data_IF_287109744004
#
_entry.id   IF_287109744004
#
_cell.length_a   1.000
_cell.length_b   1.000
_cell.length_c   1.000
_cell.angle_alpha   90.00
_cell.angle_beta   90.00
_cell.angle_gamma   90.00
#
_symmetry.space_group_name_H-M   'P 1'
#
loop_
_entity.id
_entity.type
_entity.pdbx_description
1 polymer ?
#
# COMPACT_ATOMS: atom_id res chain seq x y z
N UNK A 1 -35.01 48.67 -14.41
CA UNK A 1 -34.27 48.02 -13.10
C UNK A 1 -32.96 47.35 -13.83
N UNK A 2 -31.87 47.67 -14.20
CA UNK A 2 -30.53 47.83 -14.45
C UNK A 2 -29.50 47.19 -13.07
N UNK A 3 -29.68 46.03 -12.69
CA UNK A 3 -29.01 45.52 -11.63
C UNK A 3 -27.58 45.65 -11.76
N UNK A 4 -26.89 46.53 -11.39
CA UNK A 4 -25.28 47.07 -11.06
C UNK A 4 -25.10 45.72 -10.18
N UNK A 5 -24.74 44.57 -11.20
CA UNK A 5 -23.82 43.73 -10.30
C UNK A 5 -22.55 43.55 -9.91
N UNK A 6 -22.24 44.01 -8.80
CA UNK A 6 -21.22 44.48 -7.94
C UNK A 6 -19.79 44.03 -8.17
N UNK A 7 -18.91 44.25 -8.39
CA UNK A 7 -17.26 43.85 -8.98
C UNK A 7 -16.69 43.18 -8.00
N UNK A 8 -17.41 43.14 -6.72
CA UNK A 8 -17.09 42.65 -5.10
C UNK A 8 -16.79 41.07 -4.74
N UNK A 9 -17.42 40.27 -5.86
CA UNK A 9 -17.63 38.75 -5.55
C UNK A 9 -16.49 38.03 -5.62
N UNK A 10 -16.11 38.47 -6.96
CA UNK A 10 -14.14 37.66 -7.35
C UNK A 10 -13.27 37.70 -6.63
N UNK A 11 -13.14 38.94 -5.69
CA UNK A 11 -11.92 38.74 -4.63
C UNK A 11 -11.90 37.56 -3.89
N UNK A 12 -12.78 37.71 -2.92
CA UNK A 12 -13.31 36.86 -1.78
C UNK A 12 -13.41 35.29 -2.12
N UNK A 13 -13.53 35.04 -3.49
CA UNK A 13 -14.21 33.60 -3.63
C UNK A 13 -12.36 33.13 -3.99
N UNK A 14 -11.35 33.73 -4.47
CA UNK A 14 -9.84 33.10 -4.48
C UNK A 14 -9.45 32.89 -3.17
N UNK A 15 -9.73 33.74 -2.11
CA UNK A 15 -9.14 33.58 -0.75
C UNK A 15 -9.99 32.75 0.48
N UNK A 16 -10.72 31.98 -0.38
CA UNK A 16 -11.46 30.70 0.62
C UNK A 16 -10.68 29.57 0.60
N UNK A 17 -10.50 29.09 2.29
CA UNK A 17 -9.99 28.06 2.56
C UNK A 17 -10.51 26.89 1.46
N UNK A 18 -10.94 26.70 1.48
CA UNK A 18 -12.01 25.52 0.40
C UNK A 18 -11.49 25.30 -0.89
N UNK A 19 -11.61 26.52 -1.34
CA UNK A 19 -10.71 27.02 -2.87
C UNK A 19 -9.78 26.53 -2.94
N UNK A 20 -9.07 27.10 -2.01
CA UNK A 20 -7.13 27.11 -1.72
C UNK A 20 -6.76 25.44 -1.43
N UNK A 21 -7.57 24.73 -0.82
CA UNK A 21 -7.41 23.03 -0.46
C UNK A 21 -7.57 22.12 -1.92
N UNK A 22 -8.69 22.41 -2.73
CA UNK A 22 -8.69 22.17 -3.55
C UNK A 22 -8.11 22.22 -4.69
N UNK A 23 -7.55 23.27 -4.83
CA UNK A 23 -6.56 24.16 -5.96
C UNK A 23 -5.46 23.40 -6.41
N UNK A 24 -4.96 23.47 -4.41
CA UNK A 24 -3.59 22.59 -4.16
C UNK A 24 -3.83 21.45 -4.25
N UNK A 25 -4.41 20.66 -4.22
CA UNK A 25 -4.99 18.79 -4.34
C UNK A 25 -4.89 18.92 -6.09
N UNK A 26 -5.38 19.61 -6.41
CA UNK A 26 -5.40 19.32 -8.12
C UNK A 26 -4.16 19.86 -8.54
N UNK A 27 -3.55 20.63 -8.32
CA UNK A 27 -1.87 20.85 -8.63
C UNK A 27 -1.26 19.90 -8.41
N UNK A 28 -1.24 19.00 -7.33
CA UNK A 28 -0.21 17.75 -6.70
C UNK A 28 -0.76 16.78 -7.63
N UNK A 29 -1.91 16.31 -8.06
CA UNK A 29 -2.21 15.99 -9.24
C UNK A 29 -2.18 15.88 -10.52
N UNK A 30 -2.28 16.94 -11.00
CA UNK A 30 -1.65 17.42 -11.97
C UNK A 30 -0.03 17.54 -12.32
N UNK A 31 1.15 17.87 -11.10
CA UNK A 31 2.26 17.08 -11.68
C UNK A 31 2.44 16.18 -11.45
N UNK A 32 1.97 14.97 -10.50
CA UNK A 32 2.17 13.69 -10.50
C UNK A 32 1.91 13.31 -12.11
N UNK A 33 0.41 13.91 -12.76
CA UNK A 33 0.22 13.61 -13.87
C UNK A 33 0.62 13.47 -15.53
N UNK A 34 2.07 14.36 -15.34
CA UNK A 34 2.83 14.98 -15.97
C UNK A 34 3.49 14.26 -15.80
N UNK A 35 4.31 13.88 -14.78
CA UNK A 35 5.66 12.52 -14.84
C UNK A 35 5.05 11.16 -15.08
N UNK A 36 3.64 10.95 -15.18
CA UNK A 36 3.07 9.48 -15.27
C UNK A 36 2.95 9.27 -17.02
N UNK A 37 2.36 10.22 -17.64
CA UNK A 37 2.04 10.43 -18.60
C UNK A 37 3.49 10.14 -19.65
N UNK A 38 4.92 11.06 -19.01
CA UNK A 38 5.99 10.23 -19.64
C UNK A 38 6.67 8.88 -19.60
N UNK A 39 6.25 7.90 -18.92
CA UNK A 39 6.40 6.24 -18.64
C UNK A 39 5.80 5.74 -20.08
N UNK A 40 4.51 6.22 -20.29
CA UNK A 40 3.06 5.62 -20.75
C UNK A 40 2.54 4.02 -20.18
N UNK A 41 2.99 3.19 -19.05
CA UNK A 41 2.64 2.56 -18.58
C UNK A 41 2.07 2.55 -17.46
N UNK A 42 0.40 2.09 -17.29
CA UNK A 42 -0.55 1.87 -16.17
C UNK A 42 0.53 1.52 -14.64
N UNK A 43 0.69 0.74 -15.06
CA UNK A 43 1.57 0.55 -13.82
C UNK A 43 3.09 1.04 -13.32
N UNK A 44 3.57 1.78 -13.88
CA UNK A 44 4.76 2.63 -13.28
C UNK A 44 4.21 3.31 -12.15
N UNK A 45 5.49 2.81 -11.19
CA UNK A 45 5.07 3.66 -9.33
C UNK A 45 4.93 5.19 -9.40
N UNK A 46 4.87 5.71 -10.83
CA UNK A 46 4.31 7.21 -10.48
C UNK A 46 2.60 7.16 -10.71
N UNK A 47 2.46 5.88 -11.43
CA UNK A 47 0.56 5.55 -11.68
C UNK A 47 0.33 5.11 -10.23
N UNK A 48 1.10 4.28 -9.56
CA UNK A 48 0.66 4.32 -8.19
C UNK A 48 1.00 5.13 -7.03
N UNK A 49 1.75 6.21 -7.22
CA UNK A 49 1.95 7.20 -6.59
C UNK A 49 0.63 8.06 -6.83
N UNK A 50 0.54 8.76 -8.41
CA UNK A 50 -0.50 9.36 -8.07
C UNK A 50 -1.88 8.08 -7.85
N UNK A 51 -2.34 7.58 -7.90
CA UNK A 51 -3.11 6.54 -6.95
C UNK A 51 -3.83 6.82 -5.64
N UNK A 52 -1.98 6.23 -4.94
CA UNK A 52 -2.08 6.93 -3.40
C UNK A 52 -2.60 8.27 -2.89
N UNK A 53 -2.01 9.49 -3.87
CA UNK A 53 -1.93 10.91 -3.38
C UNK A 53 -3.76 10.92 -3.72
N UNK A 54 -4.67 10.19 -4.78
CA UNK A 54 -5.74 10.53 -5.19
C UNK A 54 -6.35 10.07 -4.35
N UNK A 55 -6.58 9.09 -3.65
CA UNK A 55 -6.91 8.22 -2.48
C UNK A 55 -6.63 9.23 -0.58
N UNK A 56 -5.65 9.55 -1.04
CA UNK A 56 -4.92 9.63 0.40
C UNK A 56 -4.92 11.86 0.78
N UNK A 57 -4.96 12.52 -0.49
CA UNK A 57 -5.18 13.92 -0.54
C UNK A 57 -6.21 14.09 -1.27
N UNK A 58 -6.62 14.10 -2.60
CA UNK A 58 -7.07 14.49 -3.34
C UNK A 58 -8.67 14.38 -2.56
N UNK A 59 -9.15 13.06 -2.90
CA UNK A 59 -10.49 13.03 -2.13
C UNK A 59 -10.91 13.36 -0.97
N UNK A 60 -10.08 13.13 0.15
CA UNK A 60 -10.10 13.87 1.24
C UNK A 60 -10.04 15.54 1.01
N UNK A 61 -9.59 15.81 0.27
CA UNK A 61 -9.18 17.54 0.14
C UNK A 61 -10.67 17.68 -0.25
N UNK A 62 -11.08 16.90 -1.36
CA UNK A 62 -12.89 18.02 -1.74
C UNK A 62 -13.73 17.15 -0.59
N UNK A 63 -13.51 15.94 0.09
CA UNK A 63 -14.62 15.83 0.75
C UNK A 63 -15.14 16.95 2.17
N UNK A 64 -13.62 17.59 2.74
CA UNK A 64 -13.38 18.32 3.75
C UNK A 64 -13.89 19.79 2.91
N UNK A 65 -13.74 19.96 2.11
CA UNK A 65 -14.18 21.33 1.39
C UNK A 65 -15.91 21.38 0.81
N UNK A 66 -15.99 20.00 0.69
CA UNK A 66 -17.91 19.79 0.48
C UNK A 66 -18.87 19.84 1.59
N UNK A 67 -18.16 19.13 2.46
CA UNK A 67 -18.49 18.38 3.80
C UNK A 67 -18.61 18.61 5.08
N UNK A 68 -17.13 19.07 4.96
CA UNK A 68 -16.17 20.40 6.37
C UNK A 68 -15.82 19.13 7.22
N UNK A 69 -15.62 19.09 8.67
CA UNK A 69 -15.01 17.76 9.30
C UNK A 69 -16.08 16.75 10.13
N UNK A 70 -16.93 16.22 8.64
CA UNK A 70 -17.76 15.74 9.66
C UNK A 70 -17.89 13.85 10.43
N UNK A 71 -16.69 13.89 10.45
CA UNK A 71 -16.21 13.10 11.55
C UNK A 71 -14.96 13.00 12.63
N UNK A 72 -15.05 14.32 12.62
CA UNK A 72 -14.42 14.90 13.85
C UNK A 72 -12.63 15.22 13.60
N UNK A 73 -12.02 14.56 12.73
CA UNK A 73 -10.62 14.03 12.80
C UNK A 73 -9.89 15.32 12.61
N UNK A 74 -10.36 16.62 12.48
CA UNK A 74 -9.57 17.88 12.48
C UNK A 74 -9.80 18.62 14.43
N UNK A 75 -10.38 17.65 15.05
CA UNK A 75 -10.58 18.20 16.59
C UNK A 75 -10.87 19.17 16.76
N UNK A 76 -12.20 19.71 15.53
CA UNK A 76 -12.75 21.05 16.27
C UNK A 76 -11.82 22.49 15.29
N UNK A 77 -11.05 22.05 14.85
CA UNK A 77 -10.25 23.01 13.96
C UNK A 77 -10.91 23.25 11.94
N UNK A 78 -10.83 24.35 11.51
CA UNK A 78 -11.40 24.75 10.57
C UNK A 78 -10.86 23.82 8.86
N UNK A 79 -11.16 24.52 8.14
CA UNK A 79 -10.84 23.62 7.09
C UNK A 79 -9.36 24.34 6.84
N UNK A 80 -9.26 25.78 6.78
CA UNK A 80 -8.03 26.59 6.97
C UNK A 80 -6.50 25.99 7.76
N UNK A 81 -7.11 24.86 8.52
CA UNK A 81 -6.29 24.03 8.97
C UNK A 81 -5.39 22.77 8.21
N UNK A 82 -6.05 22.60 7.07
CA UNK A 82 -5.57 21.54 6.35
C UNK A 82 -4.35 22.50 5.09
N UNK A 83 -4.58 23.79 5.01
CA UNK A 83 -4.22 24.72 3.49
C UNK A 83 -2.98 24.53 3.44
N UNK A 84 -1.91 24.64 4.34
CA UNK A 84 -0.67 25.09 4.38
C UNK A 84 0.17 23.36 4.53
N UNK A 85 -0.35 22.54 4.94
CA UNK A 85 0.01 20.76 5.23
C UNK A 85 -0.51 20.57 3.79
N UNK A 86 -1.35 20.75 2.84
CA UNK A 86 -1.63 20.76 1.42
C UNK A 86 -0.49 20.83 0.52
N UNK A 87 0.12 22.26 0.70
CA UNK A 87 0.78 23.30 0.33
C UNK A 87 2.30 22.19 0.18
N UNK A 88 2.63 21.87 1.63
CA UNK A 88 3.89 20.87 2.30
C UNK A 88 3.61 19.39 1.36
N UNK A 89 2.27 18.95 0.85
CA UNK A 89 2.23 17.62 0.17
C UNK A 89 2.41 18.21 -1.23
N UNK A 90 2.13 19.22 -2.10
CA UNK A 90 2.02 19.52 -2.72
C UNK A 90 4.07 19.60 -3.39
N UNK A 91 4.67 20.32 -2.71
CA UNK A 91 6.07 20.35 -2.15
C UNK A 91 6.64 19.12 -2.29
N UNK A 92 6.12 18.41 -1.86
CA UNK A 92 6.46 16.53 -1.59
C UNK A 92 6.69 16.04 -2.98
N UNK A 93 5.53 15.88 -3.33
CA UNK A 93 5.00 15.76 -4.59
C UNK A 93 6.20 16.40 -5.59
N UNK A 94 6.38 17.34 -5.94
CA UNK A 94 7.22 17.80 -7.09
C UNK A 94 8.79 17.61 -6.68
N UNK A 95 9.19 17.25 -5.54
CA UNK A 95 10.50 16.98 -5.49
C UNK A 95 10.50 15.53 -5.65
N UNK A 96 9.82 14.63 -5.31
CA UNK A 96 9.57 13.77 -5.90
C UNK A 96 9.55 13.59 -7.10
N UNK A 97 8.82 14.11 -8.01
CA UNK A 97 8.45 13.99 -9.18
C UNK A 97 9.86 14.21 -9.95
N UNK A 98 10.52 15.86 -9.38
CA UNK A 98 11.83 15.85 -9.96
C UNK A 98 12.77 14.84 -9.81
N UNK A 99 13.23 14.32 -8.71
CA UNK A 99 14.37 12.80 -8.10
C UNK A 99 13.54 11.82 -9.62
N UNK A 100 12.64 11.76 -9.56
CA UNK A 100 12.15 10.74 -10.27
C UNK A 100 12.42 10.62 -12.19
N UNK A 101 12.40 12.22 -12.61
CA UNK A 101 12.42 12.93 -13.89
C UNK A 101 14.04 12.77 -14.04
N UNK A 102 15.00 12.56 -13.23
CA UNK A 102 16.70 12.57 -13.52
C UNK A 102 17.06 11.79 -13.53
N UNK A 103 18.29 11.71 -14.65
CA UNK A 103 18.55 10.35 -14.68
C UNK A 103 19.64 9.50 -14.01
N UNK A 104 19.34 10.31 -12.54
CA UNK A 104 20.03 9.20 -11.45
C UNK A 104 19.61 8.33 -11.06
N UNK A 105 18.31 7.91 -10.71
CA UNK A 105 17.83 6.68 -10.75
C UNK A 105 18.22 5.60 -11.76
N UNK A 106 18.26 6.14 -13.02
CA UNK A 106 18.67 5.45 -14.47
C UNK A 106 19.89 5.00 -14.33
N UNK A 107 20.79 5.54 -14.14
CA UNK A 107 22.18 5.81 -14.46
C UNK A 107 22.66 4.27 -13.07
N UNK A 108 21.71 4.97 -11.85
CA UNK A 108 22.06 3.53 -10.86
C UNK A 108 21.76 2.62 -11.19
N UNK A 109 20.90 2.14 -11.74
CA UNK A 109 20.05 0.91 -12.68
C UNK A 109 20.89 0.24 -13.53
N UNK A 110 21.65 1.23 -14.58
CA UNK A 110 22.72 0.30 -15.71
C UNK A 110 23.86 0.10 -15.01
N UNK A 111 24.24 0.75 -13.96
CA UNK A 111 25.27 0.02 -13.24
C UNK A 111 25.05 -1.27 -12.23
N UNK A 112 24.11 -1.07 -11.34
CA UNK A 112 23.98 -2.07 -10.88
C UNK A 112 23.71 -3.62 -11.41
N UNK A 113 24.81 -4.73 -10.39
CA UNK A 113 24.73 -6.24 -11.21
C UNK A 113 22.84 -6.51 -11.27
N UNK A 114 22.74 -7.22 -12.27
CA UNK A 114 21.21 -7.85 -12.97
C UNK A 114 21.66 -9.23 -12.67
N UNK A 115 21.29 -10.04 -11.72
CA UNK A 115 22.11 -11.51 -11.70
C UNK A 115 20.72 -12.04 -12.87
N UNK A 116 21.08 -12.96 -13.57
CA UNK A 116 20.61 -13.83 -14.38
C UNK A 116 19.64 -15.07 -13.95
N UNK A 117 18.00 -14.58 -13.75
CA UNK A 117 17.69 -15.35 -13.45
C UNK A 117 16.60 -16.47 -13.94
N UNK A 118 17.14 -17.37 -14.53
CA UNK A 118 16.38 -18.97 -15.31
C UNK A 118 15.72 -19.17 -14.21
N UNK A 119 14.67 -19.79 -14.64
CA UNK A 119 13.62 -20.02 -14.09
C UNK A 119 12.91 -21.64 -14.06
N UNK A 120 13.82 -22.14 -13.06
CA UNK A 120 13.63 -23.52 -12.98
C UNK A 120 12.07 -24.50 -12.40
N UNK A 121 11.79 -24.76 -13.18
CA UNK A 121 10.06 -25.20 -13.05
C UNK A 121 9.91 -26.16 -11.69
N UNK A 122 10.99 -27.09 -11.58
CA UNK A 122 10.31 -27.93 -10.14
C UNK A 122 11.36 -27.09 -9.03
N UNK A 123 11.78 -26.43 -8.87
CA UNK A 123 12.32 -25.62 -7.81
C UNK A 123 11.31 -24.67 -7.48
N UNK A 124 10.97 -24.30 -8.14
CA UNK A 124 9.40 -23.25 -8.24
C UNK A 124 8.02 -24.00 -7.67
N UNK A 125 8.22 -24.89 -8.25
CA UNK A 125 7.00 -26.01 -7.47
C UNK A 125 7.44 -26.35 -5.87
N UNK A 126 8.68 -26.52 -5.57
CA UNK A 126 9.14 -27.00 -4.05
C UNK A 126 9.14 -25.87 -3.46
N UNK A 127 9.65 -24.44 -3.82
CA UNK A 127 9.22 -23.04 -3.07
C UNK A 127 7.95 -23.02 -2.70
N UNK A 128 7.11 -23.14 -3.54
CA UNK A 128 5.38 -22.97 -4.09
C UNK A 128 5.23 -24.14 -2.50
N UNK A 129 5.49 -25.39 -2.82
CA UNK A 129 4.90 -26.24 -1.27
C UNK A 129 5.22 -26.09 -0.16
N UNK A 130 6.82 -25.45 0.06
CA UNK A 130 6.99 -25.53 1.24
C UNK A 130 6.59 -23.53 2.06
N UNK A 131 6.42 -22.82 0.87
CA UNK A 131 5.40 -21.68 1.48
C UNK A 131 4.02 -21.60 1.54
N UNK A 132 3.00 -22.43 0.78
CA UNK A 132 1.68 -23.05 1.00
C UNK A 132 1.65 -23.56 2.17
N UNK A 133 2.92 -24.08 2.56
CA UNK A 133 2.64 -25.35 3.88
C UNK A 133 3.10 -24.07 5.25
N UNK A 134 3.78 -23.95 4.91
CA UNK A 134 4.12 -22.75 6.02
C UNK A 134 2.94 -21.72 6.16
N UNK A 135 2.26 -20.83 5.02
CA UNK A 135 1.52 -20.51 5.21
C UNK A 135 0.24 -20.62 5.77
N UNK A 136 -0.69 -21.89 5.53
CA UNK A 136 -1.47 -22.56 5.73
C UNK A 136 -1.44 -22.84 7.26
N UNK A 137 -0.38 -23.27 7.53
CA UNK A 137 -0.13 -23.93 8.96
C UNK A 137 0.00 -22.65 10.09
N UNK A 138 0.34 -21.29 9.39
CA UNK A 138 0.33 -20.18 10.19
C UNK A 138 -1.28 -19.38 9.81
N UNK A 139 -2.09 -19.55 9.06
CA UNK A 139 -3.38 -19.49 8.82
C UNK A 139 -3.76 -20.36 10.14
N UNK A 140 -3.48 -21.65 10.26
CA UNK A 140 -4.30 -22.31 11.13
C UNK A 140 -4.11 -21.92 12.58
N UNK A 141 -2.94 -21.48 13.38
CA UNK A 141 -2.38 -20.63 14.25
C UNK A 141 -3.29 -19.80 14.40
N UNK A 142 -3.25 -18.91 13.54
CA UNK A 142 -3.80 -17.80 13.33
C UNK A 142 -5.29 -17.65 13.86
N UNK A 143 -6.08 -18.42 12.96
CA UNK A 143 -7.67 -18.76 13.45
C UNK A 143 -7.43 -19.20 14.65
N UNK A 144 -6.73 -20.08 15.27
CA UNK A 144 -6.95 -20.91 16.97
C UNK A 144 -6.29 -19.29 17.83
N UNK A 145 -5.60 -18.74 17.74
CA UNK A 145 -4.95 -17.67 18.47
C UNK A 145 -5.65 -16.45 18.29
N UNK A 146 -6.58 -16.07 17.24
CA UNK A 146 -7.82 -15.38 17.05
C UNK A 146 -9.23 -15.71 18.09
N UNK A 147 -9.48 -17.27 18.43
CA UNK A 147 -10.34 -17.79 18.94
C UNK A 147 -11.32 -18.28 18.31
N UNK A 148 -10.74 -19.78 17.07
CA UNK A 148 -11.35 -20.15 16.44
C UNK A 148 -11.72 -19.75 15.40
N UNK A 149 -12.87 -20.35 14.67
CA UNK A 149 -13.47 -20.20 13.21
C UNK A 149 -15.16 -19.32 13.92
N UNK A 150 -14.76 -18.18 12.94
CA UNK A 150 -16.12 -17.05 13.82
C UNK A 150 -17.33 -17.53 13.94
N UNK A 151 -18.42 -17.74 15.07
CA UNK A 151 -19.46 -18.20 14.95
C UNK A 151 -20.82 -17.23 13.99
N UNK A 152 -20.17 -15.75 14.10
CA UNK A 152 -20.94 -14.54 13.49
C UNK A 152 -20.32 -13.69 12.61
N UNK A 153 -20.89 -13.36 11.85
CA UNK A 153 -19.69 -12.26 10.90
C UNK A 153 -19.14 -10.92 11.82
N UNK A 154 -19.97 -10.67 12.93
CA UNK A 154 -19.60 -9.82 14.09
C UNK A 154 -18.34 -9.98 14.85
N UNK A 155 -17.76 -11.19 14.50
CA UNK A 155 -17.05 -12.08 15.16
C UNK A 155 -15.64 -11.62 14.33
N UNK A 156 -15.59 -11.85 12.84
CA UNK A 156 -14.44 -11.44 12.11
C UNK A 156 -13.99 -9.98 12.17
N UNK A 157 -14.71 -9.57 12.82
CA UNK A 157 -14.19 -7.73 13.19
C UNK A 157 -13.80 -7.70 14.61
N UNK A 158 -13.77 -8.35 15.30
CA UNK A 158 -13.60 -8.63 16.74
C UNK A 158 -12.07 -9.14 17.20
N UNK A 159 -11.54 -9.99 15.89
CA UNK A 159 -10.40 -10.39 15.88
C UNK A 159 -9.10 -9.74 15.61
N UNK A 160 -9.35 -8.21 15.48
CA UNK A 160 -8.21 -7.25 14.96
C UNK A 160 -7.38 -7.05 16.50
N UNK A 161 -7.90 -7.40 16.98
CA UNK A 161 -6.97 -6.72 18.59
C UNK A 161 -5.69 -7.96 19.00
N UNK A 162 -5.80 -9.03 18.63
CA UNK A 162 -4.33 -9.89 19.48
C UNK A 162 -3.31 -9.58 18.82
N UNK A 163 -2.00 -9.68 19.62
CA UNK A 163 -0.69 -9.37 19.00
C UNK A 163 -0.17 -10.43 18.05
N UNK A 164 -0.95 -10.28 16.79
CA UNK A 164 -0.75 -11.67 15.80
C UNK A 164 0.01 -11.36 14.47
N UNK A 165 1.13 -10.14 14.80
CA UNK A 165 2.02 -9.44 13.65
C UNK A 165 2.74 -10.23 13.19
N UNK A 166 3.50 -11.56 13.97
CA UNK A 166 4.29 -12.75 13.71
C UNK A 166 3.67 -13.34 12.92
N UNK A 167 2.71 -14.06 13.61
CA UNK A 167 1.32 -14.88 12.92
C UNK A 167 1.16 -14.30 11.43
N UNK A 168 0.84 -13.98 11.44
CA UNK A 168 0.61 -12.70 9.70
C UNK A 168 1.88 -12.85 9.07
N UNK A 169 3.26 -12.61 9.37
CA UNK A 169 3.89 -12.86 8.84
C UNK A 169 4.11 -14.02 8.08
N UNK A 170 4.05 -15.19 8.95
CA UNK A 170 3.51 -16.62 8.69
C UNK A 170 2.01 -16.78 7.33
N UNK A 171 1.47 -15.91 7.81
CA UNK A 171 0.33 -16.23 6.71
C UNK A 171 0.66 -15.36 5.31
N UNK A 172 1.23 -14.19 5.75
CA UNK A 172 1.63 -13.66 3.80
C UNK A 172 2.38 -14.51 3.03
N UNK A 173 2.98 -15.67 3.61
CA UNK A 173 3.48 -16.63 2.68
C UNK A 173 2.39 -16.98 1.84
N UNK A 174 1.63 -17.45 1.95
CA UNK A 174 0.55 -17.91 1.38
C UNK A 174 0.45 -17.02 -0.14
N UNK A 175 0.26 -15.78 -0.16
CA UNK A 175 0.04 -14.97 -0.93
C UNK A 175 1.48 -15.01 -1.84
N UNK A 176 3.15 -14.80 -1.47
CA UNK A 176 3.82 -15.31 -1.88
C UNK A 176 3.97 -16.35 -2.61
N UNK A 177 3.19 -17.43 -2.18
CA UNK A 177 3.57 -18.69 -2.72
C UNK A 177 2.44 -18.78 -4.07
N UNK A 178 1.43 -18.17 -3.99
CA UNK A 178 0.16 -17.77 -4.94
C UNK A 178 0.56 -17.24 -6.00
N UNK A 179 1.31 -15.87 -5.66
CA UNK A 179 2.21 -15.10 -6.59
C UNK A 179 3.50 -16.21 -7.68
N UNK A 180 4.56 -16.69 -7.28
CA UNK A 180 5.52 -17.30 -7.44
C UNK A 180 4.66 -18.63 -8.40
N UNK A 181 3.41 -18.84 -8.06
CA UNK A 181 2.73 -20.28 -8.92
C UNK A 181 2.25 -19.50 -9.66
N UNK A 182 1.70 -18.45 -9.66
CA UNK A 182 1.17 -17.69 -11.21
C UNK A 182 2.34 -17.35 -12.28
N UNK A 183 3.42 -16.61 -11.56
CA UNK A 183 4.38 -16.31 -12.20
C UNK A 183 5.10 -18.17 -13.16
N UNK A 184 5.30 -19.03 -12.02
CA UNK A 184 5.62 -20.19 -12.42
C UNK A 184 4.59 -20.96 -13.87
N UNK A 185 3.15 -20.61 -13.78
CA UNK A 185 2.03 -21.17 -15.15
C UNK A 185 2.14 -20.43 -16.21
N UNK A 186 2.59 -18.56 -16.38
CA UNK A 186 3.07 -18.03 -17.36
C UNK A 186 4.64 -18.27 -17.90
N UNK A 187 5.26 -18.92 -16.81
CA UNK A 187 7.06 -19.38 -17.62
C UNK A 187 6.60 -20.63 -18.07
N UNK A 188 5.80 -21.29 -17.98
CA UNK A 188 6.19 -22.93 -18.39
C UNK A 188 4.77 -23.05 -19.37
N UNK A 189 5.29 -23.19 -20.46
CA UNK A 189 4.20 -23.61 -21.58
C UNK A 189 3.46 -25.09 -21.43
N UNK A 190 3.84 -26.30 -20.94
CA UNK A 190 3.43 -27.44 -20.49
C UNK A 190 2.47 -27.25 -19.56
N UNK A 191 2.58 -26.41 -18.68
CA UNK A 191 1.71 -25.68 -17.21
C UNK A 191 0.11 -25.44 -17.58
N UNK A 192 -0.32 -25.46 -18.86
CA UNK A 192 -1.46 -24.80 -19.57
C UNK A 192 -2.73 -25.78 -19.15
N UNK A 193 -2.62 -26.85 -18.61
CA UNK A 193 -3.59 -27.94 -18.13
C UNK A 193 -4.43 -27.17 -17.32
N UNK A 194 -6.11 -27.28 -17.40
CA UNK A 194 -7.42 -26.95 -16.63
C UNK A 194 -6.88 -26.89 -15.32
N UNK A 195 -6.54 -28.37 -14.90
CA UNK A 195 -6.21 -28.15 -13.11
C UNK A 195 -4.88 -27.81 -12.41
N UNK A 196 -4.23 -26.60 -12.88
CA UNK A 196 -3.42 -26.10 -13.04
C UNK A 196 -3.84 -24.47 -12.46
N UNK A 197 -4.85 -24.24 -13.52
CA UNK A 197 -5.48 -23.07 -13.25
C UNK A 197 -6.37 -23.37 -11.97
N UNK A 198 -7.47 -24.55 -11.42
CA UNK A 198 -7.78 -24.89 -10.79
C UNK A 198 -6.77 -24.52 -9.14
N UNK A 199 -5.63 -25.32 -9.21
CA UNK A 199 -4.62 -25.25 -7.80
C UNK A 199 -4.45 -23.62 -7.81
N UNK A 200 -4.09 -22.74 -9.03
CA UNK A 200 -4.03 -21.26 -8.61
C UNK A 200 -4.86 -20.59 -8.54
N UNK A 201 -6.58 -20.94 -8.48
CA UNK A 201 -7.55 -20.51 -7.94
C UNK A 201 -7.74 -20.62 -6.49
N UNK A 202 -7.68 -21.96 -6.06
CA UNK A 202 -7.13 -22.54 -4.85
C UNK A 202 -6.39 -21.71 -3.43
N UNK A 203 -4.90 -21.80 -4.44
CA UNK A 203 -3.98 -20.75 -3.22
C UNK A 203 -4.33 -19.34 -3.70
N UNK A 204 -4.85 -18.41 -4.52
CA UNK A 204 -5.75 -17.49 -4.73
C UNK A 204 -5.99 -17.21 -3.44
N UNK A 205 -7.68 -18.13 -3.53
CA UNK A 205 -8.69 -17.96 -2.09
C UNK A 205 -8.28 -18.42 -1.14
N UNK A 206 -7.08 -19.02 -0.72
CA UNK A 206 -6.58 -19.55 0.31
C UNK A 206 -5.96 -17.88 1.05
N UNK A 207 -4.87 -17.49 -0.57
CA UNK A 207 -3.91 -16.15 0.27
C UNK A 207 -4.91 -14.89 0.82
N UNK A 208 -6.41 -15.27 0.22
CA UNK A 208 -7.32 -14.03 0.39
C UNK A 208 -7.81 -14.22 2.07
N UNK A 209 -7.75 -15.79 2.60
CA UNK A 209 -8.91 -15.62 3.68
C UNK A 209 -8.53 -15.13 4.71
N UNK A 210 -6.81 -14.67 5.05
CA UNK A 210 -5.84 -14.37 6.25
C UNK A 210 -6.36 -12.72 6.47
N UNK A 211 -6.67 -12.11 4.86
CA UNK A 211 -6.68 -10.51 4.78
C UNK A 211 -8.11 -9.84 5.70
N UNK A 212 -9.06 -11.55 4.49
CA UNK A 212 -10.52 -10.99 4.81
C UNK A 212 -10.45 -11.08 6.26
N UNK A 213 -10.23 -12.54 6.50
CA UNK A 213 -10.97 -12.97 8.28
C UNK A 213 -9.94 -11.62 9.47
N UNK A 214 -8.92 -11.05 8.84
CA UNK A 214 -8.63 -9.66 9.65
C UNK A 214 -9.01 -9.00 9.32
N UNK A 215 -10.24 -8.50 8.54
CA UNK A 215 -10.83 -7.39 7.93
C UNK A 215 -9.66 -6.33 7.71
N UNK A 216 -8.74 -6.47 7.17
CA UNK A 216 -7.72 -6.22 6.26
C UNK A 216 -7.71 -5.90 4.94
N UNK A 217 -9.17 -5.10 4.53
CA UNK A 217 -9.29 -4.04 2.98
C UNK A 217 -7.82 -3.60 2.03
N UNK A 218 -7.10 -3.07 2.55
CA UNK A 218 -5.96 -3.35 1.68
C UNK A 218 -5.08 -3.89 1.65
N UNK A 219 -5.04 -5.11 2.38
CA UNK A 219 -3.83 -5.88 2.41
C UNK A 219 -4.45 -6.89 1.02
N UNK A 220 -5.59 -7.28 1.31
CA UNK A 220 -6.41 -7.44 -0.02
C UNK A 220 -6.46 -6.80 -1.18
N UNK A 221 -6.76 -5.44 -1.43
CA UNK A 221 -6.67 -4.90 -2.63
C UNK A 221 -5.29 -4.95 -3.36
N UNK A 222 -4.15 -4.70 -2.41
CA UNK A 222 -2.76 -4.64 -2.91
C UNK A 222 -2.42 -6.06 -3.67
N UNK A 223 -2.82 -7.13 -3.19
CA UNK A 223 -2.70 -8.56 -3.35
C UNK A 223 -3.31 -8.85 -4.63
N UNK A 224 -5.10 -8.28 -4.56
CA UNK A 224 -5.29 -8.29 -6.35
C UNK A 224 -4.67 -7.06 -7.11
N UNK A 225 -4.09 -6.40 -6.92
CA UNK A 225 -3.32 -5.55 -7.74
C UNK A 225 -2.31 -6.00 -8.21
N UNK A 226 -1.46 -6.64 -7.42
CA UNK A 226 0.05 -7.36 -7.62
C UNK A 226 -0.54 -8.29 -8.68
N UNK A 227 -1.52 -9.08 -8.32
CA UNK A 227 -2.10 -10.61 -9.64
C UNK A 227 -2.48 -9.97 -10.57
N UNK A 228 -3.02 -8.71 -11.16
CA UNK A 228 -3.39 -7.59 -12.11
C UNK A 228 -2.19 -7.23 -12.65
N UNK A 229 -1.66 -6.96 -11.76
CA UNK A 229 0.10 -6.27 -12.32
C UNK A 229 1.35 -7.67 -12.93
N UNK A 230 1.27 -9.05 -12.21
CA UNK A 230 2.10 -9.81 -13.07
C UNK A 230 0.96 -10.17 -14.22
N UNK A 231 -0.48 -10.64 -14.25
CA UNK A 231 -0.85 -10.83 -15.34
C UNK A 231 -0.91 -9.98 -16.54
N UNK A 232 -0.96 -8.55 -16.17
CA UNK A 232 -0.49 -7.69 -17.09
C UNK A 232 1.06 -7.75 -18.37
N UNK A 233 1.57 -8.28 -17.62
CA UNK A 233 3.27 -8.21 -17.66
C UNK A 233 3.50 -9.57 -18.58
N UNK A 234 2.66 -10.67 -17.52
CA UNK A 234 3.33 -12.36 -18.29
C UNK A 234 2.28 -12.79 -19.04
N UNK A 235 1.13 -12.61 -19.05
CA UNK A 235 -0.21 -13.21 -19.95
C UNK A 235 -0.46 -12.26 -21.14
N UNK A 236 -1.01 -10.96 -20.43
CA UNK A 236 -1.81 -9.67 -21.38
C UNK A 236 -1.94 -8.69 -20.86
N UNK A 237 -1.69 -7.86 -21.82
CA UNK A 237 -1.95 -6.72 -21.33
C UNK A 237 -3.33 -6.49 -21.35
N UNK A 238 -3.80 -5.55 -19.78
CA UNK A 238 -5.00 -5.46 -19.26
C UNK A 238 -5.09 -4.16 -19.99
N UNK A 239 -6.27 -3.86 -20.87
CA UNK A 239 -7.18 -3.25 -21.41
C UNK A 239 -7.95 -1.87 -20.12
N UNK A 240 -8.04 -0.80 -20.64
CA UNK A 240 -8.81 0.50 -19.01
C UNK A 240 -9.90 -0.55 -19.22
N UNK A 241 -11.27 -0.97 -20.14
CA UNK A 241 -11.72 -1.48 -19.29
C UNK A 241 -12.08 -2.45 -18.36
N UNK A 242 -11.27 -3.86 -18.66
CA UNK A 242 -11.20 -4.60 -17.60
C UNK A 242 -10.81 -4.05 -16.29
N UNK A 243 -9.46 -3.45 -16.36
CA UNK A 243 -9.00 -2.54 -15.17
C UNK A 243 -10.22 -1.57 -14.44
N UNK A 244 -11.31 -0.96 -15.05
CA UNK A 244 -12.01 -0.67 -14.65
C UNK A 244 -13.23 -1.20 -13.78
N UNK A 245 -13.01 -2.46 -14.33
CA UNK A 245 -14.66 -3.79 -14.07
C UNK A 245 -13.75 -4.29 -12.85
N UNK A 246 -12.22 -4.61 -12.61
CA UNK A 246 -11.51 -5.28 -11.23
C UNK A 246 -11.88 -4.05 -10.63
N UNK A 247 -11.51 -2.39 -10.59
CA UNK A 247 -11.85 -1.11 -9.79
C UNK A 247 -13.47 -1.35 -9.07
N UNK A 248 -14.40 -1.64 -9.71
CA UNK A 248 -15.57 -1.88 -9.73
C UNK A 248 -15.93 -3.21 -8.32
N UNK A 249 -15.06 -4.46 -8.90
CA UNK A 249 -15.46 -5.30 -8.52
C UNK A 249 -14.80 -5.62 -7.16
N UNK A 250 -13.34 -5.02 -6.64
CA UNK A 250 -13.14 -4.63 -5.43
C UNK A 250 -13.82 -3.55 -5.22
N UNK A 251 -14.59 -2.17 -5.30
CA UNK A 251 -15.35 -1.31 -4.96
C UNK A 251 -16.45 -2.20 -4.20
N UNK A 252 -17.41 -2.94 -4.73
CA UNK A 252 -18.35 -3.69 -3.90
C UNK A 252 -17.87 -4.82 -2.68
N UNK A 253 -16.22 -5.08 -3.09
CA UNK A 253 -15.85 -5.76 -2.21
C UNK A 253 -15.70 -5.02 -0.81
N UNK A 254 -14.93 -4.20 -0.92
CA UNK A 254 -14.63 -3.16 -0.24
C UNK A 254 -15.45 -2.61 0.77
N UNK A 255 -16.84 -2.22 -0.09
CA UNK A 255 -17.63 -1.68 0.28
C UNK A 255 -18.57 -2.61 1.49
N UNK A 256 -18.97 -4.28 1.08
CA UNK A 256 -19.22 -5.11 1.35
C UNK A 256 -18.56 -5.64 3.03
N UNK A 257 -17.17 -5.59 2.67
CA UNK A 257 -16.17 -5.54 3.85
C UNK A 257 -16.79 -4.49 5.21
N UNK A 258 -16.74 -2.83 4.58
CA UNK A 258 -16.93 -2.05 5.52
C UNK A 258 -18.38 -1.97 6.12
N UNK A 259 -19.36 -2.59 5.30
CA UNK A 259 -20.63 -2.69 5.71
C UNK A 259 -21.00 -3.88 7.32
N UNK A 260 -20.18 -5.20 6.58
CA UNK A 260 -20.13 -6.39 7.43
C UNK A 260 -19.36 -5.42 8.72
N UNK A 261 -18.60 -4.81 8.99
CA UNK A 261 -17.85 -4.10 10.06
C UNK A 261 -19.08 -3.26 10.77
N UNK A 262 -19.52 -2.05 10.27
CA UNK A 262 -20.65 -1.36 10.74
C UNK A 262 -21.87 -2.35 11.63
N UNK A 263 -22.06 -2.99 10.65
CA UNK A 263 -23.13 -4.19 11.62
C UNK A 263 -22.49 -5.21 12.79
N UNK A 264 -21.04 -5.40 12.64
CA UNK A 264 -20.40 -6.09 13.98
C UNK A 264 -20.70 -4.96 15.17
N UNK A 265 -20.58 -3.66 15.08
CA UNK A 265 -20.72 -2.57 15.84
C UNK A 265 -21.64 -1.72 16.10
N UNK A 266 -22.80 -1.65 15.27
CA UNK A 266 -23.91 -0.92 15.44
C UNK A 266 -25.00 -1.66 15.75
N UNK A 267 -25.50 -1.40 16.88
CA UNK A 267 -27.00 -2.27 17.21
C UNK A 267 -27.89 -1.88 15.73
N UNK A 268 -27.81 -0.89 15.87
CA UNK A 268 -28.83 -0.30 14.57
C UNK A 268 -28.82 -0.48 13.71
N UNK A 269 -28.05 -0.75 12.90
CA UNK A 269 -27.42 -1.94 11.62
C UNK A 269 -27.79 -3.01 11.14
N UNK A 270 -28.95 -3.32 10.59
CA UNK A 270 -29.75 -4.70 10.24
C UNK A 270 -28.62 -5.68 8.69
N UNK A 271 -29.16 -6.59 8.19
CA UNK A 271 -28.68 -7.46 7.44
C UNK A 271 -29.84 -6.86 6.06
N UNK A 272 -30.99 -6.06 6.39
CA UNK A 272 -31.43 -5.15 5.32
C UNK A 272 -31.26 -4.01 4.92
N UNK A 273 -30.63 -3.55 5.62
CA UNK A 273 -29.29 -2.44 4.86
C UNK A 273 -28.01 -2.52 4.18
N UNK A 274 -28.03 -4.07 4.19
CA UNK A 274 -26.59 -4.02 3.16
C UNK A 274 -26.91 -4.03 1.45
N UNK A 275 -28.21 -4.18 0.69
CA UNK A 275 -28.53 -3.82 -0.50
C UNK A 275 -28.67 -2.30 -0.73
N UNK A 276 -28.84 -1.80 0.51
CA UNK A 276 -29.73 -0.27 0.02
C UNK A 276 -27.86 0.59 0.24
N UNK A 277 -26.93 0.32 1.24
CA UNK A 277 -25.65 0.36 1.08
C UNK A 277 -24.61 -0.08 -0.21
N UNK A 278 -24.44 -1.06 -0.46
CA UNK A 278 -24.10 -1.74 -1.91
C UNK A 278 -24.65 -0.82 -3.09
N UNK A 279 -25.56 -0.76 -3.26
CA UNK A 279 -26.39 0.41 -4.36
C UNK A 279 -26.12 2.16 -3.76
N UNK A 280 -25.17 2.67 -2.65
CA UNK A 280 -25.21 3.67 -2.56
C UNK A 280 -23.87 4.19 -2.80
N UNK A 281 -23.75 5.18 -3.35
CA UNK A 281 -22.30 6.22 -3.34
C UNK A 281 -22.03 5.50 -2.22
N UNK A 282 -21.93 5.82 -1.32
CA UNK A 282 -21.04 5.28 -0.11
C UNK A 282 -19.84 4.26 0.12
N UNK A 283 -21.06 3.14 -0.81
CA UNK A 283 -20.12 2.01 -1.08
C UNK A 283 -18.28 2.29 -1.93
N UNK A 284 -18.21 3.33 -1.98
CA UNK A 284 -16.78 4.11 -2.69
C UNK A 284 -15.92 4.54 -1.04
N UNK A 285 -16.75 5.04 -0.15
CA UNK A 285 -15.92 5.86 0.78
C UNK A 285 -14.69 5.04 1.14
N UNK A 286 -14.88 4.34 1.57
CA UNK A 286 -13.62 2.85 1.76
C UNK A 286 -12.47 2.82 0.69
N UNK A 287 -12.68 3.27 -0.08
CA UNK A 287 -11.56 3.44 -1.52
C UNK A 287 -11.22 5.23 -1.83
N UNK A 288 -12.11 5.78 -2.29
CA UNK A 288 -11.64 6.88 -2.56
C UNK A 288 -11.43 8.18 -1.38
N UNK A 289 -11.73 7.53 0.02
CA UNK A 289 -10.75 7.87 1.34
C UNK A 289 -11.40 8.89 2.01
N UNK A 290 -12.67 9.20 1.34
CA UNK A 290 -13.26 10.51 2.70
C UNK A 290 -12.71 10.00 4.03
N UNK A 291 -12.58 9.07 4.30
CA UNK A 291 -12.08 9.00 6.18
C UNK A 291 -10.65 8.72 6.09
N UNK A 292 -9.86 8.55 5.02
CA UNK A 292 -8.45 8.23 5.09
C UNK A 292 -7.55 9.34 6.05
N UNK A 293 -6.88 9.24 6.91
CA UNK A 293 -6.33 10.21 7.74
C UNK A 293 -5.48 11.02 6.94
N UNK A 294 -5.04 10.87 5.75
CA UNK A 294 -3.84 11.05 5.33
C UNK A 294 -3.25 12.76 5.67
N UNK A 295 -3.97 13.27 4.88
CA UNK A 295 -4.27 14.86 4.80
C UNK A 295 -4.21 15.43 6.34
N UNK A 296 -5.00 14.66 6.89
CA UNK A 296 -5.41 15.45 8.73
C UNK A 296 -4.52 14.59 10.06
N UNK A 297 -4.13 13.80 9.46
CA UNK A 297 -2.82 13.22 10.54
C UNK A 297 -1.18 14.25 10.22
N UNK A 298 -1.31 14.49 8.82
CA UNK A 298 0.01 15.64 8.39
C UNK A 298 -0.49 17.23 8.46
N UNK A 299 -1.58 17.30 8.96
CA UNK A 299 -2.44 18.70 9.25
C UNK A 299 -1.80 18.56 10.78
N UNK A 300 -1.97 17.55 11.87
CA UNK A 300 -1.85 17.88 13.00
C UNK A 300 -0.38 17.77 13.14
N UNK A 301 0.31 16.51 12.55
CA UNK A 301 2.15 16.80 12.69
C UNK A 301 2.72 18.07 12.30
N UNK A 302 2.17 18.78 11.33
CA UNK A 302 2.67 19.96 11.30
C UNK A 302 2.02 21.45 12.30
N UNK A 303 1.53 21.39 12.24
CA UNK A 303 1.18 22.33 13.41
C UNK A 303 1.45 22.39 14.79
N UNK A 304 1.76 20.51 15.10
CA UNK A 304 2.08 20.72 16.55
C UNK A 304 3.66 20.58 16.68
N UNK A 305 4.87 20.16 15.30
CA UNK A 305 5.24 19.84 15.63
C UNK A 305 6.29 21.11 15.00
N UNK A 306 7.23 22.13 15.28
CA UNK A 306 8.07 21.76 16.82
C UNK A 306 7.03 22.32 18.13
N UNK A 307 5.95 23.11 17.47
CA UNK A 307 5.07 23.92 19.09
C UNK A 307 4.65 23.08 20.23
N UNK A 308 4.24 21.68 20.12
CA UNK A 308 3.66 21.04 20.86
C UNK A 308 4.47 19.21 21.57
N UNK A 309 5.62 19.17 19.96
CA UNK A 309 6.19 18.05 20.24
C UNK A 309 7.58 18.05 19.39
N UNK A 310 8.74 17.90 19.86
CA UNK A 310 9.72 17.55 19.51
C UNK A 310 9.63 17.02 18.36
N UNK A 311 10.76 17.66 17.13
CA UNK A 311 11.02 16.60 16.61
C UNK A 311 11.93 15.31 16.84
N UNK A 312 11.57 14.00 15.86
CA UNK A 312 12.22 12.88 16.04
C UNK A 312 13.66 12.81 15.93
N UNK A 313 14.53 13.68 15.20
CA UNK A 313 15.49 13.12 14.48
C UNK A 313 16.11 11.83 13.97
N UNK A 314 15.03 11.14 13.05
CA UNK A 314 15.40 10.25 12.49
C UNK A 314 15.13 9.11 13.35
N UNK A 315 14.68 9.01 14.84
CA UNK A 315 14.42 7.69 15.79
C UNK A 315 13.04 6.94 15.22
N UNK A 316 11.94 8.10 14.34
CA UNK A 316 10.99 6.68 13.80
C UNK A 316 11.47 6.12 12.54
N UNK A 317 12.41 6.44 11.72
CA UNK A 317 12.80 6.04 10.69
C UNK A 317 14.07 4.72 11.18
N UNK A 318 14.22 4.32 12.02
CA UNK A 318 14.73 3.26 12.76
C UNK A 318 13.58 2.22 12.97
N UNK A 319 12.52 2.80 13.42
CA UNK A 319 11.52 1.60 13.95
C UNK A 319 11.27 0.13 12.87
N UNK A 320 11.57 0.37 11.83
CA UNK A 320 11.87 -0.29 11.09
C UNK A 320 12.32 -1.95 11.55
N UNK A 321 13.59 -1.53 11.66
CA UNK A 321 14.65 -2.30 12.41
C UNK A 321 14.78 -2.76 13.81
N UNK A 322 14.22 -2.03 14.34
CA UNK A 322 13.93 -2.60 15.93
C UNK A 322 12.28 -3.36 15.77
N UNK A 323 11.09 -3.22 15.42
CA UNK A 323 10.51 -3.75 14.99
C UNK A 323 9.67 -5.14 15.27
N UNK A 324 10.50 -6.01 14.54
CA UNK A 324 10.71 -7.78 14.24
C UNK A 324 11.31 -8.25 16.08
N UNK A 325 11.85 -7.26 16.99
CA UNK A 325 12.07 -7.78 18.15
C UNK A 325 10.44 -7.84 18.95
N UNK A 326 10.38 -8.73 19.75
CA UNK A 326 9.65 -9.45 20.61
C UNK A 326 9.51 -8.40 21.96
N UNK A 327 8.50 -8.09 22.12
CA UNK A 327 7.89 -7.15 23.43
C UNK A 327 8.52 -7.84 24.42
N UNK A 328 8.52 -8.89 24.50
CA UNK A 328 9.01 -9.88 26.13
C UNK A 328 10.58 -9.75 26.14
N UNK A 329 11.31 -9.87 24.64
CA UNK A 329 12.63 -9.18 24.58
C UNK A 329 13.51 -8.10 24.79
N UNK A 330 12.14 -6.77 24.67
CA UNK A 330 12.28 -5.42 24.57
C UNK A 330 11.12 -4.96 25.15
N UNK A 331 10.87 -4.92 26.63
CA UNK A 331 9.57 -4.05 26.48
C UNK A 331 9.64 -2.79 26.92
N UNK A 332 10.75 -1.73 26.74
CA UNK A 332 10.99 -0.87 26.73
C UNK A 332 10.97 -0.50 25.20
N UNK A 333 10.48 -0.95 24.29
CA UNK A 333 10.84 -0.70 22.90
C UNK A 333 9.90 0.39 22.37
N UNK A 334 10.22 1.14 21.53
CA UNK A 334 9.65 2.36 20.95
C UNK A 334 7.83 1.70 20.29
N UNK A 335 6.79 2.71 20.39
CA UNK A 335 5.86 2.85 20.23
C UNK A 335 5.76 2.67 18.67
N UNK A 336 4.79 1.85 18.16
CA UNK A 336 4.75 2.44 16.65
C UNK A 336 3.95 3.63 16.54
N UNK A 337 4.54 4.18 15.32
CA UNK A 337 4.37 5.74 15.38
C UNK A 337 3.05 5.72 15.14
N UNK A 338 2.14 5.20 14.38
CA UNK A 338 0.69 5.34 14.50
C UNK A 338 0.12 5.21 15.71
N UNK A 339 0.43 4.06 16.60
CA UNK A 339 0.31 4.45 18.04
C UNK A 339 0.30 5.40 18.40
N UNK A 340 1.71 6.29 18.82
CA UNK A 340 1.94 6.88 19.12
C UNK A 340 1.11 8.32 18.97
N UNK A 341 1.10 8.58 17.63
CA UNK A 341 -0.21 9.65 16.95
C UNK A 341 -1.60 9.65 17.68
N UNK A 342 -1.83 8.46 17.52
CA UNK A 342 -3.24 7.84 17.76
C UNK A 342 -3.63 7.98 19.20
N UNK A 343 -2.57 7.90 19.67
CA UNK A 343 -2.69 8.41 21.63
C UNK A 343 -2.27 9.84 22.02
N UNK A 344 -1.18 10.22 21.08
CA UNK A 344 -0.90 12.03 21.74
C UNK A 344 -2.30 12.84 20.31
N UNK A 345 -2.54 12.19 19.74
CA UNK A 345 -3.20 13.62 18.92
C UNK A 345 -4.82 13.40 18.62
N UNK A 346 -4.85 12.04 19.29
CA UNK A 346 -6.20 12.35 19.05
C UNK A 346 -6.84 11.47 20.57
N UNK A 347 -5.95 11.30 21.59
CA UNK A 347 -6.66 10.69 23.05
C UNK A 347 -7.36 9.20 23.02
N UNK A 348 -6.77 8.72 21.50
CA UNK A 348 -7.03 7.33 21.41
C UNK A 348 -9.12 7.32 21.35
N UNK A 349 -9.58 8.76 20.96
CA UNK A 349 -10.80 8.90 20.39
C UNK A 349 -11.19 8.57 19.35
N UNK A 350 -9.77 9.11 18.21
CA UNK A 350 -10.10 8.77 16.87
C UNK A 350 -9.17 7.40 16.12
N UNK A 351 -10.08 6.23 16.64
CA UNK A 351 -9.58 4.74 16.33
C UNK A 351 -10.01 3.65 17.11
N UNK A 352 -9.71 2.53 16.90
CA UNK A 352 -10.33 1.47 17.84
C UNK A 352 -8.81 1.45 18.99
N UNK A 353 -9.75 1.04 20.09
CA UNK A 353 -8.47 0.72 21.30
C UNK A 353 -7.70 -0.15 20.91
N UNK A 354 -6.75 0.11 21.26
CA UNK A 354 -5.21 -0.35 20.22
C UNK A 354 -4.59 -0.33 18.87
N UNK A 355 -5.51 0.28 18.23
CA UNK A 355 -4.98 1.01 16.77
C UNK A 355 -4.83 2.16 16.89
N UNK A 356 -3.90 2.04 15.74
CA UNK A 356 -2.57 3.81 15.21
C UNK A 356 -3.52 4.35 14.37
N UNK A 357 -3.15 5.49 14.50
CA UNK A 357 -3.36 6.31 12.73
C UNK A 357 -1.84 6.51 12.47
N UNK A 358 -1.51 5.25 11.74
CA UNK A 358 -0.23 5.59 11.01
C UNK A 358 -0.66 7.49 10.38
N UNK A 359 0.96 8.14 10.60
CA UNK A 359 1.21 9.10 9.46
C UNK A 359 1.63 8.70 8.09
N UNK A 360 1.42 9.90 7.09
CA UNK A 360 2.32 9.44 5.61
C UNK A 360 3.39 9.42 5.84
N UNK A 361 4.51 9.13 5.13
CA UNK A 361 6.17 9.11 4.90
C UNK A 361 6.24 10.63 5.05
N UNK A 362 5.27 11.43 4.15
CA UNK A 362 5.84 13.17 3.99
C UNK A 362 5.56 13.46 5.69
N UNK A 363 4.05 13.40 6.46
CA UNK A 363 4.25 13.65 8.02
C UNK A 363 5.32 12.86 8.56
N UNK A 364 5.98 11.62 8.60
CA UNK A 364 6.84 11.35 9.23
C UNK A 364 8.05 11.63 8.52
N UNK A 365 8.81 12.17 7.70
CA UNK A 365 9.83 13.20 7.54
C UNK A 365 9.37 14.25 7.83
N UNK A 366 8.56 14.86 7.95
CA UNK A 366 7.95 16.48 8.39
C UNK A 366 8.65 16.37 10.71
N UNK A 367 7.79 15.07 10.29
CA UNK A 367 8.02 15.01 12.27
C UNK A 367 9.61 14.71 12.58
N UNK A 368 10.50 14.14 11.70
CA UNK A 368 11.75 13.86 11.80
C UNK A 368 12.15 14.76 12.07
N UNK A 369 12.61 15.33 10.49
CA UNK A 369 13.60 16.81 10.21
C UNK A 369 12.52 17.92 9.45
N UNK A 370 11.43 18.52 9.56
CA UNK A 370 10.78 19.15 9.16
C UNK A 370 10.73 19.53 7.61
N UNK A 371 10.49 20.87 7.45
CA UNK A 371 10.25 21.33 5.97
C UNK A 371 11.93 20.40 5.55
N UNK A 372 13.21 20.48 5.55
CA UNK A 372 13.96 19.71 5.02
C UNK A 372 14.09 18.42 4.86
N UNK A 373 13.64 17.79 5.63
CA UNK A 373 13.47 16.29 5.91
C UNK A 373 12.44 15.91 4.54
N UNK A 374 11.44 16.14 4.77
CA UNK A 374 9.84 16.31 3.58
C UNK A 374 10.96 16.89 2.15
N UNK A 375 11.58 17.70 1.70
CA UNK A 375 12.30 17.91 0.83
C UNK A 375 13.32 17.06 -0.35
N UNK A 376 14.39 16.67 1.21
CA UNK A 376 15.24 15.63 0.73
C UNK A 376 15.01 14.62 0.50
N UNK A 377 13.66 14.09 1.74
CA UNK A 377 13.35 12.57 1.75
C UNK A 377 12.63 12.46 0.44
N UNK A 378 11.56 13.09 0.16
CA UNK A 378 10.83 12.67 -1.15
C UNK A 378 11.86 12.87 -2.26
N UNK A 379 13.13 14.13 -2.63
CA UNK A 379 13.21 13.94 -3.90
C UNK A 379 14.29 12.52 -3.87
N UNK A 380 14.65 11.96 -2.81
CA UNK A 380 15.56 10.64 -2.85
C UNK A 380 14.35 9.59 -2.95
N UNK A 381 13.30 9.63 -2.68
CA UNK A 381 12.54 8.35 -2.80
C UNK A 381 12.31 8.46 -4.34
N UNK A 382 11.96 9.55 -5.05
CA UNK A 382 11.73 9.77 -6.49
C UNK A 382 12.90 9.05 -7.08
N UNK A 383 14.27 9.59 -6.82
CA UNK A 383 15.03 8.52 -7.43
C UNK A 383 15.17 6.92 -7.42
N UNK A 384 14.42 6.62 -6.02
CA UNK A 384 15.02 5.03 -6.11
C UNK A 384 13.36 4.84 -6.40
N UNK A 385 12.33 5.17 -6.39
CA UNK A 385 11.51 5.21 -7.87
C UNK A 385 11.73 4.61 -9.54
N UNK A 386 12.42 6.00 -10.16
CA UNK A 386 13.03 5.82 -10.83
C UNK A 386 13.93 4.36 -10.91
N UNK A 387 14.97 4.64 -10.47
CA UNK A 387 15.86 2.90 -10.33
C UNK A 387 15.35 2.00 -10.07
N UNK A 388 14.07 1.61 -9.14
CA UNK A 388 13.37 0.40 -9.20
C UNK A 388 12.46 0.21 -10.41
N UNK A 389 12.36 1.21 -10.90
CA UNK A 389 11.88 1.07 -12.22
C UNK A 389 12.11 0.49 -13.52
N UNK A 390 13.50 0.86 -13.43
CA UNK A 390 14.54 0.98 -14.74
C UNK A 390 15.44 -0.40 -14.37
N UNK A 391 15.55 -0.68 -12.92
CA UNK A 391 15.98 -1.64 -12.49
C UNK A 391 15.43 -3.51 -12.97
N UNK A 392 14.00 -3.38 -12.58
CA UNK A 392 12.99 -3.95 -12.83
C UNK A 392 11.73 -4.02 -14.16
N UNK A 393 12.48 -3.26 -14.82
CA UNK A 393 11.75 -3.24 -16.19
C UNK A 393 10.82 -4.45 -16.79
N UNK A 394 9.96 -4.42 -16.89
CA UNK A 394 9.21 -5.38 -17.46
C UNK A 394 9.41 -5.75 -18.74
N UNK A 395 9.64 -4.60 -19.40
CA UNK A 395 9.69 -4.79 -20.65
C UNK A 395 10.99 -5.25 -21.32
N UNK A 396 12.10 -4.77 -21.29
CA UNK A 396 13.04 -5.32 -21.33
C UNK A 396 13.80 -6.75 -21.55
N UNK A 397 13.21 -7.28 -20.38
CA UNK A 397 13.71 -8.76 -19.98
C UNK A 397 12.42 -9.31 -19.73
N UNK A 398 12.03 -10.43 -20.97
CA UNK A 398 10.51 -11.40 -20.12
C UNK A 398 10.72 -12.37 -19.06
N UNK A 399 12.28 -11.43 -18.74
CA UNK A 399 12.25 -13.03 -17.13
C UNK A 399 10.80 -12.58 -16.33
N UNK A 400 10.27 -13.30 -16.25
CA UNK A 400 8.83 -13.84 -14.98
C UNK A 400 9.06 -13.28 -13.28
N UNK A 401 10.46 -13.37 -13.16
CA UNK A 401 10.89 -13.37 -12.10
C UNK A 401 10.73 -11.78 -11.55
N UNK A 402 11.69 -11.01 -12.65
CA UNK A 402 11.73 -9.40 -12.69
C UNK A 402 10.07 -8.76 -12.50
N UNK A 403 9.88 -9.16 -13.32
CA UNK A 403 8.16 -8.83 -12.99
C UNK A 403 7.56 -9.09 -11.56
N UNK A 404 7.49 -10.24 -10.89
CA UNK A 404 6.88 -10.04 -9.50
C UNK A 404 7.86 -9.24 -8.65
N UNK A 405 8.90 -9.33 -8.61
CA UNK A 405 9.83 -7.80 -8.11
C UNK A 405 9.21 -6.40 -8.16
N UNK A 406 9.34 -6.16 -9.76
CA UNK A 406 8.59 -5.05 -10.25
C UNK A 406 7.65 -5.03 -9.18
N UNK A 407 6.31 -5.77 -9.34
CA UNK A 407 4.95 -5.73 -9.03
C UNK A 407 5.14 -5.28 -7.41
N UNK A 408 5.88 -5.79 -6.56
CA UNK A 408 6.49 -5.70 -5.30
C UNK A 408 6.93 -4.39 -5.24
N UNK A 409 7.79 -3.87 -5.87
CA UNK A 409 8.26 -2.77 -5.53
C UNK A 409 7.62 -1.51 -6.44
N UNK A 410 7.09 -1.75 -7.37
CA UNK A 410 5.94 -1.02 -7.81
C UNK A 410 4.70 -0.55 -7.09
N UNK A 411 4.24 -1.39 -6.31
CA UNK A 411 2.98 -1.06 -5.61
C UNK A 411 3.21 -1.09 -4.48
N UNK A 412 4.17 -1.76 -3.75
CA UNK A 412 4.14 -1.71 -2.11
C UNK A 412 4.71 -0.21 -1.74
N UNK A 413 6.17 0.21 -2.75
CA UNK A 413 6.71 1.53 -2.66
C UNK A 413 5.91 2.50 -3.18
N UNK A 414 5.56 2.93 -4.04
CA UNK A 414 4.69 3.62 -4.95
C UNK A 414 3.87 4.15 -4.07
N UNK A 415 2.90 3.43 -3.19
CA UNK A 415 1.51 3.79 -2.38
C UNK A 415 2.82 4.37 -1.04
N UNK A 416 4.05 4.42 -0.43
CA UNK A 416 4.52 4.64 0.31
C UNK A 416 4.52 6.11 0.99
N UNK A 417 4.16 6.65 -0.19
CA UNK A 417 4.67 8.02 0.45
C UNK A 417 3.49 8.72 0.76
N UNK A 418 2.08 8.50 0.61
CA UNK A 418 1.50 8.83 1.02
C UNK A 418 0.35 8.20 1.90
N UNK A 419 -0.31 6.64 2.00
CA UNK A 419 -0.41 5.72 2.48
C UNK A 419 0.34 4.79 3.48
N UNK A 420 1.54 4.79 3.48
CA UNK A 420 2.29 4.35 4.02
C UNK A 420 3.59 4.92 5.35
N UNK A 421 4.04 5.00 6.55
CA UNK A 421 4.87 5.13 7.13
C UNK A 421 6.05 4.71 6.88
N UNK A 422 7.01 4.53 7.40
CA UNK A 422 8.45 4.24 7.77
C UNK A 422 8.75 2.55 7.92
N UNK A 423 8.03 2.06 8.87
CA UNK A 423 7.81 1.03 9.65
C UNK A 423 7.17 0.11 8.16
N UNK A 424 6.00 0.71 7.49
CA UNK A 424 5.72 -0.06 6.57
C UNK A 424 6.78 -0.83 5.32
N UNK A 425 7.74 0.04 5.06
CA UNK A 425 9.18 0.29 4.46
C UNK A 425 9.69 -1.28 5.02
N UNK A 426 9.65 -1.67 6.21
CA UNK A 426 10.08 -2.68 6.45
C UNK A 426 9.03 -3.78 6.17
N UNK A 427 8.10 -3.28 6.09
CA UNK A 427 7.06 -5.00 5.01
C UNK A 427 7.94 -5.65 3.83
N UNK A 428 8.30 -3.89 3.53
CA UNK A 428 8.80 -3.98 1.56
C UNK A 428 9.86 -4.52 1.57
N UNK A 429 10.66 -4.40 2.57
CA UNK A 429 11.86 -5.04 2.35
C UNK A 429 11.87 -6.34 3.18
N UNK A 430 10.78 -7.02 3.67
CA UNK A 430 10.62 -8.50 4.30
C UNK A 430 10.19 -8.86 2.99
N UNK A 431 9.49 -8.31 2.65
CA UNK A 431 8.85 -9.35 0.95
C UNK A 431 9.34 -9.10 0.19
N UNK A 432 10.41 -8.27 -0.55
CA UNK A 432 11.31 -8.17 -1.00
C UNK A 432 12.58 -9.11 -0.72
N UNK A 433 12.69 -9.14 0.29
CA UNK A 433 14.24 -10.39 0.79
C UNK A 433 13.32 -11.66 0.59
N UNK A 434 12.07 -12.06 0.81
CA UNK A 434 11.52 -13.54 0.58
C UNK A 434 11.41 -13.43 -0.85
N UNK A 435 11.05 -12.74 -1.42
CA UNK A 435 10.89 -13.34 -3.02
C UNK A 435 12.61 -13.17 -3.79
N UNK A 436 13.64 -12.44 -3.19
CA UNK A 436 14.60 -12.76 -3.70
C UNK A 436 15.31 -13.92 -2.72
N UNK A 437 14.96 -14.52 -2.16
CA UNK A 437 15.39 -15.80 -1.32
C UNK A 437 14.88 -16.69 -2.52
N UNK A 438 13.50 -16.32 -2.66
CA UNK A 438 12.71 -17.53 -3.48
C UNK A 438 13.53 -17.69 -4.72
N UNK A 439 13.19 -16.43 -5.20
CA UNK A 439 14.15 -16.36 -6.69
C UNK A 439 15.24 -16.89 -7.12
N UNK A 440 16.48 -16.95 -6.17
CA UNK A 440 17.41 -16.97 -5.95
C UNK A 440 17.91 -18.65 -5.75
N UNK A 441 17.19 -19.45 -5.26
CA UNK A 441 17.12 -20.43 -4.98
C UNK A 441 16.42 -20.97 -6.65
N UNK A 442 15.71 -20.68 -6.83
CA UNK A 442 14.38 -21.01 -8.14
C UNK A 442 15.59 -21.11 -9.24
N UNK A 443 16.65 -19.89 -9.27
CA UNK A 443 17.69 -19.49 -10.50
C UNK A 443 18.90 -19.79 -10.04
N UNK A 444 19.26 -20.44 -9.10
CA UNK A 444 20.55 -20.95 -8.91
C UNK A 444 20.80 -22.15 -9.74
N UNK A 445 22.14 -22.19 -10.50
CA UNK A 445 22.02 -23.48 -11.27
C UNK A 445 21.88 -24.52 -10.76
N UNK A 446 21.79 -25.37 -11.52
CA UNK A 446 21.79 -27.13 -11.49
C UNK A 446 23.63 -27.14 -10.96
N UNK A 447 23.63 -27.92 -9.44
CA UNK A 447 24.75 -28.48 -9.26
C UNK A 447 25.00 -29.31 -10.41
N UNK A 448 25.64 -29.35 -11.31
CA UNK A 448 26.25 -30.33 -12.22
C UNK A 448 26.51 -31.24 -11.33
N UNK A 449 25.58 -32.08 -11.59
CA UNK A 449 25.97 -33.71 -10.67
C UNK A 449 27.33 -34.04 -11.51
N UNK A 450 28.74 -33.97 -10.91
CA UNK A 450 30.15 -34.25 -11.53
C UNK A 450 29.56 -35.01 -11.99
N UNK A 451 29.68 -35.24 -13.23
CA UNK A 451 29.19 -36.26 -13.91
C UNK A 451 30.56 -37.35 -14.00
N UNK A 452 30.61 -38.08 -13.42
CA UNK A 452 31.66 -39.16 -12.65
C UNK A 452 31.69 -40.05 -14.07
N UNK A 453 32.45 -39.50 -14.74
CA UNK A 453 33.75 -39.77 -15.67
C UNK A 453 33.94 -40.92 -15.47
N UNK A 454 33.52 -42.12 -15.38
CA UNK A 454 33.87 -43.33 -16.18
C UNK A 454 35.91 -43.17 -16.21
N UNK A 455 36.29 -43.56 -15.26
CA UNK A 455 37.82 -43.64 -15.47
C UNK A 455 37.90 -44.45 -17.12
N UNK A 456 39.02 -44.27 -17.86
CA UNK A 456 39.05 -45.20 -19.30
C UNK A 456 39.74 -46.01 -18.55
N UNK A 457 39.38 -47.55 -18.17
CA UNK A 457 40.18 -48.60 -17.89
C UNK A 457 40.57 -48.85 -18.88
#
# INVERSE_FOLDING_TARGET
MTGSVSPLLVGDAVTSPRVQLVALATIGLLVISIAYLRDRDIFSPMGFLGLAFLMGWFGPAIDYAIAGDPDGLLLGHGIEYLVAPMALSVLAVGFAVVGYSLPVGQSIADRAWRPSLDWHGERARRVVAVYAALGVASVAVFVYTTGGIPASVGDISRKRYPPTEYIRWGTTLLQVAAIIYLVHLSAAVETRKLHHYGLAGIMIVGASLTPFYASNRSGLLWFFVLLVVIFHYTWRRIGPTLLSGFVIAFSLLAGLMAMLRRLAWSSNVTSADLLPFLLSPRVVDPIVGARTNGISIVSHIYHRVPADLDPAYGQSLLHPIVFPIPRRLWPAKPKNIGQFFGETIYAQGVGMPGGGVPPSLVGELYYNFMLPGVLVGTFLFGIVLRFGYEYFDPNTDHNSSYVALYGVFAIYLGNQLFLGQATSLFKVFLMGTIYCAAFAYISAPALRESTTSTLPS
#
